data_IF_845874304811
#
_entry.id   IF_845874304811
#
_cell.length_a   1.000
_cell.length_b   1.000
_cell.length_c   1.000
_cell.angle_alpha   90.00
_cell.angle_beta   90.00
_cell.angle_gamma   90.00
#
_symmetry.space_group_name_H-M   'P 1'
#
loop_
_entity.id
_entity.type
_entity.pdbx_description
1 polymer ?
#
# COMPACT_ATOMS: atom_id res chain seq x y z
N UNK A 1 -33.72 -36.54 -20.86
CA UNK A 1 -32.05 -37.51 -20.82
C UNK A 1 -31.67 -36.66 -19.65
N UNK A 2 -31.32 -37.33 -18.63
CA UNK A 2 -30.81 -37.13 -17.80
C UNK A 2 -28.97 -36.51 -17.75
N UNK A 3 -28.71 -35.41 -18.02
CA UNK A 3 -27.26 -35.07 -17.61
C UNK A 3 -26.57 -35.53 -16.51
N UNK A 4 -25.92 -36.73 -16.82
CA UNK A 4 -24.90 -37.03 -15.91
C UNK A 4 -24.12 -36.10 -15.28
N UNK A 5 -24.52 -36.03 -13.59
CA UNK A 5 -23.56 -34.77 -12.82
C UNK A 5 -22.65 -35.25 -12.48
N UNK A 6 -21.26 -34.34 -12.59
CA UNK A 6 -20.01 -34.89 -11.73
C UNK A 6 -20.46 -34.67 -10.29
N UNK A 7 -19.92 -35.76 -9.56
CA UNK A 7 -20.83 -35.67 -7.79
C UNK A 7 -19.32 -35.98 -7.16
N UNK A 8 -18.38 -36.78 -7.60
CA UNK A 8 -17.34 -37.32 -6.67
C UNK A 8 -15.81 -35.98 -6.61
N UNK A 9 -15.80 -35.77 -5.25
CA UNK A 9 -15.13 -34.78 -4.80
C UNK A 9 -13.39 -35.23 -4.73
N UNK A 10 -13.54 -36.51 -4.64
CA UNK A 10 -12.00 -36.90 -4.79
C UNK A 10 -11.58 -37.40 -6.30
N UNK A 11 -12.04 -37.07 -7.23
CA UNK A 11 -11.74 -37.32 -8.30
C UNK A 11 -11.29 -35.26 -9.01
N UNK A 12 -11.99 -34.91 -8.18
CA UNK A 12 -11.70 -33.30 -8.33
C UNK A 12 -10.06 -33.22 -7.73
N UNK A 13 -10.35 -33.52 -6.82
CA UNK A 13 -8.92 -33.68 -6.24
C UNK A 13 -7.48 -34.34 -7.08
N UNK A 14 -8.28 -35.34 -7.58
CA UNK A 14 -7.12 -36.10 -8.20
C UNK A 14 -7.09 -35.37 -9.72
N UNK A 15 -7.43 -34.53 -10.69
CA UNK A 15 -7.24 -33.87 -11.39
C UNK A 15 -6.37 -33.09 -11.23
N UNK A 16 -6.75 -32.17 -10.03
CA UNK A 16 -5.89 -30.70 -9.30
C UNK A 16 -4.57 -31.58 -9.04
N UNK A 17 -4.19 -32.85 -8.48
CA UNK A 17 -3.08 -33.00 -8.40
C UNK A 17 -2.45 -33.37 -9.79
N UNK A 18 -2.83 -33.93 -10.70
CA UNK A 18 -2.46 -34.12 -11.84
C UNK A 18 -1.97 -32.82 -12.79
N UNK A 19 -2.99 -32.12 -12.56
CA UNK A 19 -2.59 -30.66 -13.27
C UNK A 19 -1.11 -29.68 -12.70
N UNK A 20 -1.04 -30.62 -10.91
CA UNK A 20 0.08 -29.58 -10.56
C UNK A 20 1.36 -30.49 -10.61
N UNK A 21 1.28 -32.59 -11.29
CA UNK A 21 2.65 -32.67 -11.11
C UNK A 21 3.07 -32.85 -12.98
N UNK A 22 2.33 -32.05 -13.92
CA UNK A 22 2.15 -31.56 -15.17
C UNK A 22 2.94 -30.58 -15.07
N UNK A 23 2.12 -29.85 -14.14
CA UNK A 23 2.15 -28.19 -14.43
C UNK A 23 1.44 -27.45 -15.43
N UNK A 24 0.71 -26.55 -15.41
CA UNK A 24 -0.37 -26.23 -15.74
C UNK A 24 -0.34 -26.10 -17.54
N UNK A 25 0.42 -25.52 -18.45
CA UNK A 25 0.48 -25.54 -19.79
C UNK A 25 0.48 -27.26 -20.41
N UNK A 26 1.44 -28.41 -20.12
CA UNK A 26 1.34 -29.60 -20.07
C UNK A 26 0.14 -29.79 -19.62
N UNK A 27 -0.78 -29.93 -18.39
CA UNK A 27 -1.86 -30.35 -18.38
C UNK A 27 -3.00 -29.67 -19.08
N UNK A 28 -2.97 -28.62 -19.46
CA UNK A 28 -3.71 -27.77 -20.40
C UNK A 28 -3.44 -28.70 -22.44
N UNK A 29 -2.70 -28.49 -22.69
CA UNK A 29 -2.68 -29.43 -23.33
C UNK A 29 -2.79 -31.04 -23.82
N UNK A 30 -2.21 -31.31 -22.80
CA UNK A 30 -2.96 -33.06 -22.77
C UNK A 30 -4.18 -32.74 -23.22
N UNK A 31 -4.81 -32.13 -22.46
CA UNK A 31 -6.33 -32.36 -22.11
C UNK A 31 -7.26 -31.80 -22.86
N UNK A 32 -6.76 -31.14 -23.99
CA UNK A 32 -7.05 -29.74 -25.37
C UNK A 32 -7.74 -28.85 -24.45
N UNK A 33 -7.31 -28.15 -23.97
CA UNK A 33 -7.81 -27.13 -22.80
C UNK A 33 -7.13 -25.55 -23.57
N UNK A 34 -7.85 -24.38 -23.52
CA UNK A 34 -7.26 -23.28 -23.24
C UNK A 34 -6.93 -22.69 -21.88
N UNK A 35 -6.00 -21.74 -21.40
CA UNK A 35 -5.86 -20.90 -20.30
C UNK A 35 -7.24 -20.71 -20.29
N UNK A 36 -8.07 -20.42 -18.38
CA UNK A 36 -9.12 -19.78 -18.27
C UNK A 36 -8.60 -18.15 -18.64
N UNK A 37 -10.07 -17.59 -19.18
CA UNK A 37 -10.09 -15.92 -19.20
C UNK A 37 -10.69 -15.27 -18.09
N UNK A 38 -11.76 -15.95 -17.23
CA UNK A 38 -12.51 -15.62 -16.49
C UNK A 38 -12.52 -16.69 -15.29
N UNK A 39 -12.90 -17.76 -15.02
CA UNK A 39 -13.12 -18.71 -14.00
C UNK A 39 -11.76 -19.45 -13.54
N UNK A 40 -11.71 -19.29 -12.19
CA UNK A 40 -11.08 -20.28 -11.68
C UNK A 40 -10.97 -21.22 -10.43
N UNK A 41 -10.81 -22.38 -10.29
CA UNK A 41 -11.31 -23.11 -9.15
C UNK A 41 -10.06 -22.62 -8.34
N UNK A 42 -10.00 -22.34 -7.15
CA UNK A 42 -9.41 -22.20 -6.09
C UNK A 42 -9.24 -23.56 -4.91
N UNK A 43 -7.73 -24.20 -4.69
CA UNK A 43 -7.82 -25.24 -3.82
C UNK A 43 -6.49 -24.64 -3.07
N UNK A 44 -6.42 -24.92 -1.94
CA UNK A 44 -5.75 -24.68 -0.79
C UNK A 44 -4.67 -23.23 -1.15
N UNK A 45 -5.50 -22.21 -1.45
CA UNK A 45 -5.13 -20.89 -2.19
C UNK A 45 -4.41 -20.89 -3.34
N UNK A 46 -4.50 -21.84 -4.00
CA UNK A 46 -3.80 -22.01 -5.76
C UNK A 46 -4.44 -21.97 -6.59
N UNK A 47 -4.89 -21.52 -8.05
CA UNK A 47 -5.94 -21.22 -8.86
C UNK A 47 -5.67 -22.14 -10.48
N UNK A 48 -6.54 -22.95 -10.28
CA UNK A 48 -6.15 -23.72 -11.68
C UNK A 48 -7.40 -23.18 -12.30
N UNK A 49 -7.30 -23.68 -13.96
CA UNK A 49 -8.19 -23.47 -15.01
C UNK A 49 -9.65 -24.16 -14.21
N UNK A 50 -11.11 -23.30 -14.38
CA UNK A 50 -11.80 -24.44 -13.64
C UNK A 50 -12.57 -25.08 -14.45
N UNK A 51 -12.79 -24.40 -15.86
CA UNK A 51 -13.56 -25.12 -17.01
C UNK A 51 -12.30 -26.70 -17.24
N UNK A 52 -11.35 -26.62 -17.12
CA UNK A 52 -10.19 -27.56 -17.53
C UNK A 52 -10.71 -28.69 -16.36
N UNK A 53 -10.41 -28.44 -15.28
CA UNK A 53 -10.30 -28.80 -14.11
C UNK A 53 -11.93 -30.17 -13.94
N UNK A 54 -12.76 -29.14 -13.80
CA UNK A 54 -14.08 -29.51 -14.03
C UNK A 54 -14.72 -30.78 -15.28
N UNK A 55 -14.03 -30.34 -16.42
CA UNK A 55 -14.19 -31.08 -17.60
C UNK A 55 -13.72 -32.61 -17.73
N UNK A 56 -12.50 -32.06 -17.37
CA UNK A 56 -11.32 -33.43 -16.81
C UNK A 56 -11.67 -34.31 -15.95
N UNK A 57 -12.33 -33.99 -14.94
CA UNK A 57 -13.07 -34.23 -13.81
C UNK A 57 -14.26 -35.44 -14.20
N UNK A 58 -15.28 -34.98 -15.22
CA UNK A 58 -16.01 -35.28 -15.54
C UNK A 58 -15.89 -36.51 -16.19
N UNK A 59 -14.81 -36.35 -17.33
CA UNK A 59 -14.52 -37.25 -17.86
C UNK A 59 -13.92 -38.47 -17.44
N UNK A 60 -13.32 -38.34 -16.22
CA UNK A 60 -12.81 -39.29 -15.37
C UNK A 60 -13.83 -40.18 -14.62
N UNK A 61 -14.68 -39.65 -14.01
CA UNK A 61 -15.63 -39.86 -12.93
C UNK A 61 -17.20 -41.48 -13.70
N UNK A 62 -16.93 -40.91 -15.26
CA UNK A 62 -17.68 -41.44 -16.48
C UNK A 62 -17.24 -42.05 -17.04
N UNK A 63 -16.22 -42.32 -17.18
CA UNK A 63 -15.46 -43.02 -18.07
C UNK A 63 -15.34 -42.52 -19.26
N UNK A 64 -15.68 -41.32 -20.16
CA UNK A 64 -15.92 -40.57 -21.31
C UNK A 64 -14.91 -40.48 -21.92
N UNK A 65 -15.33 -40.42 -23.38
CA UNK A 65 -14.06 -40.39 -24.58
C UNK A 65 -13.52 -38.73 -24.16
N UNK A 66 -12.06 -38.63 -24.53
CA UNK A 66 -11.31 -37.29 -24.44
C UNK A 66 -11.62 -35.90 -25.32
N UNK A 67 -12.87 -36.20 -26.11
CA UNK A 67 -13.47 -34.72 -26.48
C UNK A 67 -14.85 -33.99 -25.82
N UNK A 68 -15.55 -35.30 -24.74
CA UNK A 68 -16.56 -35.28 -24.43
C UNK A 68 -16.43 -33.86 -23.31
N UNK A 69 -17.56 -32.93 -23.34
CA UNK A 69 -17.73 -31.26 -22.97
C UNK A 69 -18.82 -31.50 -21.71
N UNK A 70 -19.10 -31.13 -20.57
CA UNK A 70 -20.69 -31.17 -19.63
C UNK A 70 -21.28 -30.02 -20.80
N UNK A 71 -22.69 -30.90 -21.08
CA UNK A 71 -23.79 -29.54 -21.21
C UNK A 71 -24.18 -28.72 -20.96
N UNK A 72 -24.23 -27.42 -21.18
CA UNK A 72 -24.82 -26.31 -19.87
C UNK A 72 -24.01 -25.81 -19.78
N UNK A 73 -23.22 -25.32 -20.45
CA UNK A 73 -21.72 -23.97 -21.01
C UNK A 73 -21.15 -23.30 -19.25
N UNK A 74 -20.51 -22.33 -18.98
CA UNK A 74 -19.82 -21.69 -17.93
C UNK A 74 -20.36 -22.00 -16.16
N UNK A 75 -21.86 -21.55 -16.57
CA UNK A 75 -22.02 -21.35 -15.35
C UNK A 75 -22.97 -22.67 -14.87
N UNK A 76 -22.94 -23.55 -15.80
CA UNK A 76 -23.64 -24.54 -14.97
C UNK A 76 -22.30 -25.54 -14.41
N UNK A 77 -21.23 -25.42 -15.55
CA UNK A 77 -19.70 -26.36 -14.68
C UNK A 77 -19.43 -25.20 -13.26
N UNK A 78 -19.44 -24.17 -13.34
CA UNK A 78 -18.88 -23.49 -11.62
C UNK A 78 -20.07 -24.25 -10.65
N UNK A 79 -21.13 -23.94 -11.18
CA UNK A 79 -22.36 -24.74 -10.04
C UNK A 79 -22.10 -25.97 -9.43
N UNK A 80 -21.48 -26.21 -10.17
CA UNK A 80 -20.79 -28.41 -9.94
C UNK A 80 -19.76 -27.85 -9.23
N UNK A 81 -18.67 -27.28 -9.68
CA UNK A 81 -17.44 -27.08 -8.71
C UNK A 81 -18.44 -26.68 -7.21
N UNK A 82 -19.22 -25.50 -7.21
CA UNK A 82 -19.37 -25.01 -5.95
C UNK A 82 -20.51 -25.85 -4.68
N UNK A 83 -21.38 -26.68 -5.62
CA UNK A 83 -21.90 -27.82 -5.06
C UNK A 83 -21.20 -28.80 -4.27
N UNK A 84 -20.34 -29.02 -4.76
CA UNK A 84 -18.72 -30.07 -4.58
C UNK A 84 -18.45 -29.57 -3.40
N UNK A 85 -18.75 -28.25 -2.83
CA UNK A 85 -17.83 -27.40 -1.96
C UNK A 85 -16.15 -26.90 -2.09
N UNK A 86 -16.17 -26.53 -3.67
CA UNK A 86 -15.11 -25.82 -3.92
C UNK A 86 -15.47 -24.48 -4.37
N UNK A 87 -14.26 -23.60 -4.31
CA UNK A 87 -14.78 -22.28 -4.35
C UNK A 87 -14.45 -21.89 -6.13
N UNK A 88 -15.24 -20.90 -6.22
CA UNK A 88 -14.83 -20.64 -7.91
C UNK A 88 -14.44 -19.59 -7.55
N UNK A 89 -13.57 -18.63 -8.28
CA UNK A 89 -12.79 -17.36 -7.72
C UNK A 89 -13.03 -16.23 -9.50
N UNK A 90 -13.88 -15.65 -9.83
CA UNK A 90 -14.44 -14.79 -11.13
C UNK A 90 -12.90 -13.78 -11.20
N UNK A 91 -12.40 -14.07 -12.71
CA UNK A 91 -11.25 -13.17 -12.03
C UNK A 91 -11.52 -11.65 -13.34
N UNK A 92 -13.05 -11.81 -13.93
CA UNK A 92 -13.72 -10.40 -13.86
C UNK A 92 -14.41 -10.03 -13.37
N UNK A 93 -14.27 -9.77 -12.50
CA UNK A 93 -16.11 -9.48 -11.28
C UNK A 93 -16.25 -8.10 -11.66
N UNK A 94 -17.71 -7.94 -11.36
CA UNK A 94 -18.31 -6.99 -11.37
C UNK A 94 -18.84 -6.31 -10.66
N UNK A 95 -18.21 -6.42 -9.03
CA UNK A 95 -18.46 -6.19 -7.68
C UNK A 95 -17.54 -5.92 -6.92
N UNK A 96 -17.29 -4.79 -6.38
CA UNK A 96 -16.14 -4.62 -4.96
C UNK A 96 -15.66 -5.62 -4.36
N UNK A 97 -16.79 -6.44 -4.05
CA UNK A 97 -16.32 -7.87 -3.43
C UNK A 97 -15.93 -8.87 -3.93
N UNK A 98 -16.65 -9.03 -5.00
CA UNK A 98 -15.33 -9.90 -6.16
C UNK A 98 -14.19 -9.34 -6.42
N UNK A 99 -14.17 -8.01 -6.61
CA UNK A 99 -12.75 -7.68 -7.25
C UNK A 99 -11.95 -7.82 -6.03
N UNK A 100 -12.25 -7.39 -4.96
CA UNK A 100 -11.53 -8.03 -3.63
C UNK A 100 -10.89 -9.86 -3.40
N UNK A 101 -12.19 -10.57 -3.77
CA UNK A 101 -11.71 -11.84 -3.83
C UNK A 101 -11.06 -12.10 -4.84
N UNK A 102 -10.87 -11.83 -6.09
CA UNK A 102 -10.21 -11.62 -6.55
C UNK A 102 -8.78 -11.51 -6.33
N UNK A 103 -8.33 -9.85 -6.23
CA UNK A 103 -6.71 -10.22 -5.84
C UNK A 103 -6.65 -10.68 -4.85
N UNK A 104 -6.93 -10.61 -3.70
CA UNK A 104 -6.72 -11.95 -2.76
C UNK A 104 -6.23 -13.48 -2.75
N UNK A 105 -7.37 -13.99 -4.10
CA UNK A 105 -6.68 -15.46 -4.55
C UNK A 105 -5.54 -14.73 -5.31
N UNK A 106 -5.36 -14.40 -5.98
CA UNK A 106 -4.39 -14.07 -6.91
C UNK A 106 -3.04 -14.04 -6.16
N UNK A 107 -2.86 -13.06 -4.73
CA UNK A 107 -2.14 -13.18 -3.95
C UNK A 107 -1.52 -14.43 -2.84
N UNK A 108 -2.71 -15.14 -2.94
CA UNK A 108 -2.17 -16.48 -2.15
C UNK A 108 -1.98 -17.28 -3.19
N UNK A 109 -2.18 -17.11 -4.69
CA UNK A 109 -1.77 -18.07 -5.35
C UNK A 109 -0.41 -17.72 -5.95
N UNK A 110 -0.15 -16.56 -5.84
CA UNK A 110 1.47 -15.95 -5.79
C UNK A 110 1.88 -16.65 -4.73
N UNK A 111 1.73 -16.24 -3.61
CA UNK A 111 2.44 -16.52 -2.38
C UNK A 111 2.98 -18.31 -2.63
N UNK A 112 2.25 -19.24 -3.30
CA UNK A 112 2.25 -20.78 -3.22
C UNK A 112 3.15 -21.13 -4.34
N UNK A 113 3.15 -20.53 -5.58
CA UNK A 113 3.77 -20.86 -6.90
C UNK A 113 5.47 -20.40 -7.37
N UNK A 114 5.30 -18.90 -6.75
CA UNK A 114 6.55 -18.23 -7.27
C UNK A 114 6.95 -17.81 -5.86
N UNK A 115 8.49 -17.54 -6.07
CA UNK A 115 9.31 -16.61 -5.16
C UNK A 115 9.01 -15.24 -5.25
N UNK A 116 8.70 -14.19 -4.45
CA UNK A 116 7.88 -13.42 -4.63
C UNK A 116 9.00 -12.07 -4.62
N UNK A 117 10.44 -12.30 -4.63
CA UNK A 117 11.61 -11.28 -4.61
C UNK A 117 12.16 -11.61 -6.19
N UNK A 118 11.42 -12.91 -6.82
CA UNK A 118 11.63 -12.85 -8.20
C UNK A 118 10.85 -13.40 -9.52
N UNK A 119 9.49 -12.54 -9.15
CA UNK A 119 8.63 -12.87 -9.97
C UNK A 119 8.52 -12.48 -11.18
N UNK A 120 8.27 -13.55 -12.25
CA UNK A 120 8.38 -13.14 -14.08
C UNK A 120 7.48 -12.20 -14.26
N UNK A 121 7.52 -10.96 -15.48
CA UNK A 121 6.83 -10.08 -15.24
C UNK A 121 5.39 -10.79 -16.29
N UNK A 122 5.53 -11.77 -16.98
CA UNK A 122 4.69 -12.51 -17.56
C UNK A 122 3.55 -13.21 -16.87
N UNK A 123 4.31 -13.65 -15.28
CA UNK A 123 2.94 -14.29 -14.67
C UNK A 123 2.43 -13.27 -13.53
N UNK A 124 2.59 -11.82 -13.76
CA UNK A 124 1.78 -10.71 -13.15
C UNK A 124 0.79 -10.27 -14.71
N UNK A 125 1.57 -10.17 -15.80
CA UNK A 125 0.33 -9.84 -16.89
C UNK A 125 -0.61 -11.25 -16.60
N UNK A 126 -0.42 -12.04 -16.70
CA UNK A 126 -1.47 -13.65 -16.85
C UNK A 126 -2.59 -13.02 -16.17
N UNK A 127 -2.22 -12.53 -14.81
CA UNK A 127 -3.37 -12.12 -13.65
C UNK A 127 -3.61 -10.37 -13.96
N UNK A 128 -3.49 -10.11 -14.58
CA UNK A 128 -3.77 -8.29 -14.77
C UNK A 128 -3.57 -7.41 -13.66
N UNK A 129 -2.18 -7.86 -13.15
CA UNK A 129 -1.74 -7.56 -11.84
C UNK A 129 -1.02 -6.31 -12.28
N UNK A 130 -0.42 -6.80 -13.53
CA UNK A 130 0.93 -5.35 -14.38
C UNK A 130 0.47 -5.50 -15.53
N UNK A 131 0.65 -4.09 -16.09
CA UNK A 131 0.41 -3.85 -17.63
C UNK A 131 2.06 -3.47 -18.79
N UNK A 132 3.22 -3.90 -17.99
CA UNK A 132 4.48 -3.58 -18.66
C UNK A 132 5.10 -2.10 -18.54
N UNK A 133 5.02 -1.39 -17.37
CA UNK A 133 6.23 -0.11 -17.25
C UNK A 133 5.25 1.15 -16.88
N UNK A 134 4.19 0.95 -16.89
CA UNK A 134 3.56 2.52 -16.17
C UNK A 134 3.79 2.32 -14.40
N UNK A 135 3.60 3.69 -14.30
CA UNK A 135 3.68 4.03 -12.44
C UNK A 135 3.06 3.19 -12.05
N UNK A 136 1.59 3.98 -12.60
CA UNK A 136 0.03 3.13 -12.11
C UNK A 136 -0.37 2.37 -13.20
N UNK A 137 -0.83 0.72 -12.50
CA UNK A 137 -1.82 0.01 -13.38
C UNK A 137 -3.08 -0.21 -13.16
N UNK A 138 -4.18 0.15 -14.02
CA UNK A 138 -5.60 0.38 -13.37
C UNK A 138 -5.98 -0.76 -14.17
N UNK A 139 -5.49 -1.78 -15.22
CA UNK A 139 -6.55 -2.38 -15.93
C UNK A 139 -7.59 -2.24 -16.26
N UNK A 140 -7.84 -1.12 -16.41
CA UNK A 140 -9.49 -0.25 -16.96
C UNK A 140 -10.44 -0.97 -17.59
N UNK A 141 -9.94 -1.82 -18.62
CA UNK A 141 -10.69 -2.77 -19.23
C UNK A 141 -11.94 -3.48 -18.51
N UNK A 142 -11.00 -4.28 -17.37
CA UNK A 142 -11.63 -5.31 -16.62
C UNK A 142 -12.25 -4.36 -15.31
N UNK A 143 -11.69 -3.29 -14.63
CA UNK A 143 -12.07 -2.75 -13.56
C UNK A 143 -12.95 -1.43 -13.52
N UNK A 144 -13.13 -1.09 -14.54
CA UNK A 144 -14.02 -0.09 -15.03
C UNK A 144 -15.68 -0.90 -15.03
N UNK A 145 -16.03 -1.72 -15.36
CA UNK A 145 -17.18 -2.69 -14.61
C UNK A 145 -17.54 -2.52 -13.32
N UNK A 146 -17.03 -2.53 -12.48
CA UNK A 146 -16.78 -2.44 -10.80
C UNK A 146 -16.47 -0.46 -10.43
N UNK A 147 -15.74 0.03 -11.10
CA UNK A 147 -16.00 1.28 -10.91
C UNK A 147 -15.76 1.87 -12.24
N UNK A 148 -16.52 3.57 -12.42
CA UNK A 148 -16.01 4.41 -13.46
C UNK A 148 -14.96 4.73 -13.76
N UNK A 149 -14.00 4.55 -14.27
CA UNK A 149 -12.87 5.30 -14.70
C UNK A 149 -12.05 4.22 -14.54
N UNK A 150 -11.89 3.43 -13.88
CA UNK A 150 -10.83 1.96 -13.25
C UNK A 150 -10.30 2.00 -11.87
N UNK A 151 -9.84 1.15 -11.31
CA UNK A 151 -9.45 1.10 -10.20
C UNK A 151 -7.74 0.74 -10.29
N UNK A 152 -6.99 1.36 -9.55
CA UNK A 152 -5.74 1.10 -9.44
C UNK A 152 -5.61 -0.55 -8.87
N UNK A 153 -4.86 -1.62 -9.79
CA UNK A 153 -4.37 -2.87 -9.43
C UNK A 153 -2.76 -2.71 -8.84
N UNK A 154 -1.85 -2.62 -9.90
CA UNK A 154 -0.49 -2.44 -9.33
C UNK A 154 0.37 -1.05 -9.33
N UNK A 155 1.01 -0.41 -8.72
CA UNK A 155 1.90 0.40 -8.68
C UNK A 155 3.48 -0.07 -8.74
N UNK A 156 3.91 0.75 -9.63
CA UNK A 156 5.42 0.27 -9.88
C UNK A 156 6.34 1.37 -9.18
N UNK A 157 7.60 0.90 -8.74
CA UNK A 157 8.44 1.79 -7.76
C UNK A 157 9.34 1.49 -8.51
N UNK A 158 9.93 2.71 -9.10
CA UNK A 158 11.06 2.08 -9.84
C UNK A 158 12.37 2.21 -9.35
N UNK A 159 12.53 2.66 -8.16
CA UNK A 159 13.84 3.05 -7.15
C UNK A 159 14.27 4.20 -7.34
N UNK A 160 13.77 5.50 -8.18
CA UNK A 160 14.20 6.33 -8.75
C UNK A 160 13.91 7.87 -7.81
N UNK A 161 13.45 7.93 -6.67
CA UNK A 161 13.52 8.68 -5.51
C UNK A 161 13.66 8.51 -4.15
N UNK A 162 15.10 8.29 -4.47
CA UNK A 162 15.94 7.61 -2.58
C UNK A 162 15.55 6.54 -1.94
N UNK A 163 16.45 6.47 -1.17
CA UNK A 163 16.37 5.15 -0.36
C UNK A 163 15.44 5.16 0.33
N UNK A 164 15.08 6.05 0.98
CA UNK A 164 13.93 6.09 2.41
C UNK A 164 12.66 6.69 2.16
N UNK A 165 12.13 5.96 0.80
CA UNK A 165 11.07 6.01 0.63
C UNK A 165 10.47 4.88 0.92
N UNK A 166 10.72 3.70 0.62
CA UNK A 166 10.30 2.37 0.68
C UNK A 166 10.94 1.88 2.20
N UNK A 167 10.03 1.11 3.29
CA UNK A 167 11.08 0.57 4.02
C UNK A 167 10.30 -1.27 3.81
N UNK A 168 10.38 -2.05 5.21
CA UNK A 168 9.84 -3.07 4.66
C UNK A 168 8.45 -3.10 5.41
N UNK A 169 7.77 -1.89 5.71
CA UNK A 169 6.39 -1.92 5.67
C UNK A 169 5.35 -0.79 5.03
N UNK A 170 6.37 -0.27 4.71
CA UNK A 170 5.14 1.06 4.10
C UNK A 170 6.36 1.65 2.61
N UNK A 171 5.17 2.40 2.12
CA UNK A 171 6.33 3.14 0.93
C UNK A 171 5.37 4.56 0.43
N UNK A 172 6.02 5.69 0.27
CA UNK A 172 5.29 7.25 -0.36
C UNK A 172 5.57 7.05 -1.06
N UNK A 173 4.73 6.98 -2.23
CA UNK A 173 4.80 7.00 -3.53
C UNK A 173 3.91 8.45 -4.21
N UNK A 174 4.80 8.95 -4.71
CA UNK A 174 4.73 10.28 -5.44
C UNK A 174 3.45 10.01 -6.51
N UNK A 175 2.90 11.32 -6.55
CA UNK A 175 1.64 11.14 -7.96
C UNK A 175 2.63 11.20 -9.17
N UNK A 176 1.96 10.55 -10.06
CA UNK A 176 2.38 10.60 -11.31
C UNK A 176 2.67 11.81 -12.11
N UNK A 177 3.86 12.37 -12.31
CA UNK A 177 4.25 13.39 -12.91
C UNK A 177 4.34 13.26 -14.35
N UNK A 178 4.06 13.01 -14.99
CA UNK A 178 4.58 11.88 -16.47
C UNK A 178 4.10 13.31 -17.89
N UNK A 179 5.16 13.47 -18.45
CA UNK A 179 4.59 14.69 -19.42
C UNK A 179 3.98 14.07 -20.73
N UNK A 180 3.12 13.15 -20.41
CA UNK A 180 2.09 12.16 -21.08
C UNK A 180 0.62 12.94 -21.37
N UNK A 181 0.44 13.76 -20.89
CA UNK A 181 -1.15 14.54 -21.37
C UNK A 181 -1.43 14.60 -19.38
N UNK A 182 -1.93 16.16 -18.76
CA UNK A 182 -2.44 16.18 -18.04
C UNK A 182 -3.76 15.29 -17.71
N UNK A 183 -4.75 14.53 -18.38
CA UNK A 183 -5.96 13.86 -18.04
C UNK A 183 -5.86 12.13 -17.66
N UNK A 184 -4.35 11.61 -17.89
CA UNK A 184 -4.05 10.71 -17.39
C UNK A 184 -3.69 10.22 -16.25
N UNK A 185 -2.54 11.68 -15.56
CA UNK A 185 -2.19 11.43 -14.26
C UNK A 185 -2.98 11.31 -13.40
N UNK A 186 -4.03 12.69 -13.79
CA UNK A 186 -5.18 12.44 -12.98
C UNK A 186 -5.79 11.15 -12.85
N UNK A 187 -5.99 10.45 -14.06
CA UNK A 187 -7.01 9.53 -13.82
C UNK A 187 -6.59 8.24 -13.31
N UNK A 188 -4.92 8.32 -13.38
CA UNK A 188 -4.10 7.41 -12.64
C UNK A 188 -4.23 7.70 -10.47
N UNK A 189 -4.16 8.76 -10.69
CA UNK A 189 -4.66 9.29 -8.77
C UNK A 189 -5.92 9.11 -8.55
N UNK A 190 -6.82 9.26 -9.30
CA UNK A 190 -8.15 8.64 -9.01
C UNK A 190 -8.38 7.86 -9.05
N UNK A 191 -8.15 6.95 -9.81
CA UNK A 191 -7.75 5.13 -9.93
C UNK A 191 -7.63 4.46 -8.45
N UNK A 192 -6.45 5.38 -8.21
CA UNK A 192 -5.63 4.93 -6.63
C UNK A 192 -6.32 5.15 -5.63
N UNK A 193 -7.20 6.57 -5.89
CA UNK A 193 -8.07 6.75 -4.42
C UNK A 193 -9.02 6.23 -4.56
N UNK A 194 -9.97 5.59 -5.87
CA UNK A 194 -10.50 4.70 -5.96
C UNK A 194 -10.74 3.06 -5.15
N UNK A 195 -9.57 2.88 -5.33
CA UNK A 195 -9.01 1.61 -4.52
C UNK A 195 -8.84 1.83 -3.29
N UNK A 196 -8.64 2.69 -2.62
CA UNK A 196 -8.49 3.21 -0.95
C UNK A 196 -9.64 3.22 -0.93
N UNK A 197 -10.70 3.98 -1.14
CA UNK A 197 -11.96 4.26 -0.72
C UNK A 197 -12.68 3.36 -1.17
N UNK A 198 -12.93 2.19 -1.74
CA UNK A 198 -13.50 1.07 -2.13
C UNK A 198 -12.43 -0.17 -1.01
N UNK A 199 -12.01 0.09 -0.19
CA UNK A 199 -10.92 -0.43 0.41
C UNK A 199 -10.63 -2.00 -0.14
N UNK A 200 -9.79 -1.69 -1.58
CA UNK A 200 -8.95 -2.63 -2.33
C UNK A 200 -7.79 -2.57 -2.35
N UNK A 201 -7.19 -4.09 -1.81
CA UNK A 201 -5.49 -4.13 -1.99
C UNK A 201 -4.84 -4.24 -2.96
N UNK A 202 -3.97 -3.24 -3.30
CA UNK A 202 -3.24 -3.32 -4.79
C UNK A 202 -1.97 -4.07 -4.23
N UNK A 203 -0.89 -4.09 -5.47
CA UNK A 203 0.03 -5.20 -6.01
C UNK A 203 1.65 -3.63 -5.92
N UNK A 204 2.05 -3.59 -5.04
CA UNK A 204 3.34 -2.81 -4.94
C UNK A 204 4.58 -3.90 -5.83
N UNK A 205 4.81 -3.39 -6.81
CA UNK A 205 5.41 -3.71 -7.93
C UNK A 205 7.42 -3.36 -8.00
N UNK A 206 8.03 -3.87 -7.50
CA UNK A 206 9.58 -3.01 -7.75
C UNK A 206 10.23 -4.05 -8.73
N UNK A 207 11.17 -3.46 -9.03
CA UNK A 207 12.90 -3.77 -9.83
C UNK A 207 13.82 -4.27 -8.44
N UNK A 208 14.12 -5.56 -8.52
CA UNK A 208 15.59 -6.00 -7.98
C UNK A 208 16.38 -4.84 -7.97
N UNK A 209 16.62 -3.77 -9.35
CA UNK A 209 17.30 -3.87 -10.19
C UNK A 209 16.80 -2.85 -11.58
N UNK A 210 17.39 -1.38 -11.66
CA UNK A 210 16.65 -1.04 -12.69
C UNK A 210 16.29 -1.49 -14.22
N UNK A 211 17.63 -2.88 -14.17
CA UNK A 211 17.86 -3.15 -15.17
C UNK A 211 17.15 -5.15 -15.29
N UNK A 212 16.61 -5.45 -13.69
CA UNK A 212 15.98 -6.87 -13.91
C UNK A 212 14.89 -6.75 -14.51
N UNK A 213 15.17 -8.43 -14.72
CA UNK A 213 14.08 -8.88 -16.08
C UNK A 213 12.60 -9.66 -15.27
N UNK A 214 13.47 -9.54 -13.51
CA UNK A 214 12.02 -10.16 -12.60
C UNK A 214 11.52 -8.95 -11.71
N UNK A 215 10.29 -9.34 -10.93
CA UNK A 215 9.78 -8.29 -10.15
C UNK A 215 10.06 -8.38 -8.95
N UNK A 216 10.45 -7.80 -7.51
CA UNK A 216 9.71 -7.75 -6.39
C UNK A 216 7.88 -7.60 -6.25
N UNK A 217 7.37 -8.47 -5.53
CA UNK A 217 6.11 -8.13 -5.89
C UNK A 217 5.20 -8.24 -4.03
N UNK A 218 4.80 -6.86 -3.45
CA UNK A 218 3.99 -7.19 -2.03
C UNK A 218 2.56 -6.58 -2.41
N UNK A 219 1.74 -7.41 -1.55
CA UNK A 219 0.26 -6.96 -1.40
C UNK A 219 0.49 -5.48 -0.60
N UNK A 220 -0.33 -4.70 -0.49
CA UNK A 220 -0.39 -3.67 -0.15
C UNK A 220 -1.78 -2.59 -0.14
N UNK A 221 -2.07 -1.64 0.93
CA UNK A 221 -3.08 -1.09 0.69
C UNK A 221 -3.11 0.44 0.75
N UNK A 222 -3.34 1.27 0.17
CA UNK A 222 -3.67 2.99 0.22
C UNK A 222 -4.00 3.14 1.39
N UNK A 223 -3.67 3.86 2.38
CA UNK A 223 -3.91 4.26 3.29
C UNK A 223 -3.90 5.55 3.60
N UNK A 224 -3.57 6.40 2.80
CA UNK A 224 -4.38 8.03 2.37
C UNK A 224 -2.86 8.46 1.17
N UNK A 225 -3.42 9.60 1.29
CA UNK A 225 -2.88 11.08 0.73
C UNK A 225 -2.68 12.01 1.19
N UNK A 226 -2.18 13.08 0.37
CA UNK A 226 -1.86 14.30 1.09
C UNK A 226 -1.75 15.43 -0.37
N UNK A 227 -2.70 16.12 -0.95
CA UNK A 227 -2.64 16.75 -2.59
C UNK A 227 -1.72 18.02 -2.72
N UNK A 228 -1.25 18.64 -1.50
CA UNK A 228 -0.36 19.50 -1.67
C UNK A 228 1.36 19.21 -2.08
N UNK A 229 2.03 17.82 -1.24
CA UNK A 229 2.84 17.07 -1.37
C UNK A 229 2.36 16.49 -2.71
N UNK A 230 1.55 15.72 -3.17
CA UNK A 230 1.17 15.03 -4.02
C UNK A 230 1.64 13.18 -3.81
N UNK A 231 1.17 13.29 -2.67
CA UNK A 231 1.65 11.60 -1.91
C UNK A 231 0.83 10.83 -1.58
N UNK A 232 0.75 9.56 -1.88
CA UNK A 232 0.08 8.23 -0.93
C UNK A 232 1.05 7.79 -0.02
N UNK A 233 0.19 7.54 0.98
CA UNK A 233 1.02 6.71 1.65
C UNK A 233 0.89 4.83 1.44
N UNK A 234 1.22 4.09 1.37
CA UNK A 234 0.96 2.61 1.01
C UNK A 234 1.69 1.82 2.37
N UNK A 235 0.83 1.03 2.62
CA UNK A 235 0.89 0.17 3.45
C UNK A 235 1.23 -1.01 2.80
N UNK A 236 2.25 -2.22 3.39
CA UNK A 236 2.15 -3.74 2.89
C UNK A 236 1.28 -4.71 3.99
N UNK A 237 1.17 -5.72 3.52
CA UNK A 237 0.52 -6.80 4.10
C UNK A 237 -0.53 -6.75 4.35
N UNK A 238 -1.16 -8.05 4.59
CA UNK A 238 -3.03 -8.43 4.95
C UNK A 238 -3.61 -7.40 5.31
N UNK A 239 -3.15 -6.54 6.25
CA UNK A 239 -4.15 -5.87 7.31
C UNK A 239 -4.86 -4.77 6.70
N UNK A 240 -6.05 -5.06 6.28
CA UNK A 240 -7.31 -3.64 5.94
C UNK A 240 -7.01 -2.24 6.63
N UNK A 241 -6.41 -1.56 6.35
CA UNK A 241 -6.73 0.08 6.74
C UNK A 241 -8.42 0.21 7.27
N UNK A 242 -8.04 0.59 8.93
CA UNK A 242 -9.74 0.75 8.75
C UNK A 242 -10.53 2.18 8.72
N UNK A 243 -9.09 3.27 8.44
CA UNK A 243 -9.50 4.13 8.29
C UNK A 243 -8.47 4.70 7.18
N UNK A 244 -9.27 5.86 6.46
CA UNK A 244 -8.37 6.47 5.12
C UNK A 244 -7.40 7.86 5.64
N UNK A 245 -7.01 8.34 5.53
CA UNK A 245 -5.98 9.22 6.45
C UNK A 245 -6.05 10.30 4.90
N UNK A 246 -7.01 11.26 4.67
CA UNK A 246 -7.15 12.12 3.67
C UNK A 246 -6.96 13.32 4.16
N UNK A 247 -7.56 13.67 5.16
CA UNK A 247 -7.44 15.04 6.01
C UNK A 247 -6.82 14.72 7.54
N UNK A 248 -6.58 15.96 8.32
CA UNK A 248 -6.35 15.95 9.54
C UNK A 248 -7.53 16.05 10.64
N UNK A 249 -8.11 15.31 10.93
CA UNK A 249 -9.16 15.37 11.98
C UNK A 249 -8.55 15.44 13.40
N UNK A 250 -7.44 15.50 14.09
CA UNK A 250 -7.08 15.37 14.86
C UNK A 250 -7.68 16.94 16.37
N UNK A 251 -8.36 17.94 15.75
CA UNK A 251 -8.67 18.58 16.56
C UNK A 251 -10.04 18.10 17.31
N UNK A 252 -10.28 17.24 16.52
CA UNK A 252 -12.01 16.80 17.06
C UNK A 252 -11.67 15.27 17.78
N UNK A 253 -10.18 15.36 18.62
CA UNK A 253 -9.84 14.03 18.95
C UNK A 253 -8.92 14.57 20.64
N UNK A 254 -9.17 13.62 21.36
CA UNK A 254 -8.72 14.33 22.98
C UNK A 254 -6.74 13.78 22.13
N UNK A 255 -6.52 14.99 22.99
CA UNK A 255 -4.80 14.94 22.82
C UNK A 255 -4.23 14.28 23.81
N UNK A 256 -2.84 13.18 23.84
CA UNK A 256 -2.10 12.69 23.93
C UNK A 256 -1.22 13.01 23.88
N UNK A 257 -0.33 13.49 24.55
CA UNK A 257 1.72 13.61 24.69
C UNK A 257 2.30 11.94 24.51
N UNK A 258 1.93 11.57 25.42
CA UNK A 258 2.04 10.16 25.63
C UNK A 258 1.92 8.86 25.49
N UNK A 259 2.19 7.46 25.17
CA UNK A 259 1.32 6.33 24.95
C UNK A 259 1.79 5.52 23.68
N UNK A 260 2.85 5.76 23.55
CA UNK A 260 3.23 4.96 22.18
C UNK A 260 4.25 4.09 22.25
N UNK A 261 4.19 3.44 24.03
CA UNK A 261 5.18 2.61 24.66
C UNK A 261 4.24 0.99 25.22
N UNK A 262 3.41 1.57 24.67
CA UNK A 262 2.23 -0.03 25.17
C UNK A 262 2.44 -0.97 24.17
N UNK A 263 2.53 -0.34 22.91
CA UNK A 263 2.82 -1.29 21.81
C UNK A 263 3.87 -1.16 20.79
N UNK A 264 4.95 -1.39 21.29
CA UNK A 264 5.93 -1.29 20.54
C UNK A 264 7.44 -1.80 21.01
N UNK A 265 6.65 -2.80 22.10
CA UNK A 265 8.00 -3.61 22.98
C UNK A 265 9.32 -4.83 22.36
N UNK A 266 8.93 -4.87 20.93
CA UNK A 266 9.44 -5.71 19.94
C UNK A 266 10.19 -5.31 18.72
N UNK A 267 10.35 -4.48 18.15
CA UNK A 267 10.60 -3.37 16.87
C UNK A 267 12.02 -3.45 17.04
N UNK A 268 12.74 -3.31 16.08
CA UNK A 268 14.60 -2.91 15.45
C UNK A 268 14.56 -1.09 15.69
N UNK A 269 15.18 -0.33 16.35
CA UNK A 269 15.42 0.85 16.06
C UNK A 269 15.48 1.56 14.55
N UNK A 270 16.00 0.92 13.89
CA UNK A 270 16.12 1.07 12.45
C UNK A 270 14.80 1.23 11.29
N UNK A 271 13.76 0.61 11.72
CA UNK A 271 12.74 1.08 10.92
C UNK A 271 11.60 1.15 11.89
N UNK A 272 10.85 2.36 12.43
CA UNK A 272 9.66 2.48 12.85
C UNK A 272 8.13 2.47 12.06
N UNK A 273 7.38 1.57 12.19
CA UNK A 273 6.08 1.48 11.12
C UNK A 273 5.30 2.54 11.34
N UNK A 274 5.59 3.52 11.48
CA UNK A 274 4.70 4.85 12.07
C UNK A 274 5.36 6.50 11.38
N UNK A 275 6.40 6.27 11.25
CA UNK A 275 6.98 7.19 11.14
C UNK A 275 6.50 7.90 9.60
N UNK A 276 6.34 7.51 8.77
CA UNK A 276 5.73 7.97 7.28
C UNK A 276 4.36 8.28 7.21
N UNK A 277 3.44 7.46 8.40
CA UNK A 277 2.22 7.90 8.23
C UNK A 277 1.99 8.86 9.32
N UNK A 278 3.26 9.39 10.31
CA UNK A 278 3.31 10.76 11.42
C UNK A 278 3.46 11.47 10.17
N UNK A 279 4.31 11.65 9.32
CA UNK A 279 4.82 12.57 8.41
C UNK A 279 3.46 13.10 7.38
N UNK A 280 3.15 12.04 6.79
CA UNK A 280 1.73 12.08 6.20
C UNK A 280 0.50 13.17 6.61
N UNK A 281 0.35 12.68 8.18
CA UNK A 281 -0.18 13.95 8.92
C UNK A 281 0.35 15.03 9.10
N UNK A 282 1.40 15.13 9.59
CA UNK A 282 2.04 16.28 9.70
C UNK A 282 1.58 17.32 8.32
N UNK A 283 2.13 16.98 7.43
CA UNK A 283 1.62 17.25 6.44
C UNK A 283 0.67 17.74 5.70
N UNK A 284 -0.63 16.89 6.23
CA UNK A 284 -2.09 17.27 6.47
C UNK A 284 -2.36 18.26 6.70
N UNK A 285 -1.82 18.38 8.24
CA UNK A 285 -2.38 19.28 9.07
C UNK A 285 -1.24 20.77 8.46
N UNK A 286 -0.13 20.77 8.31
CA UNK A 286 0.68 22.20 7.91
C UNK A 286 0.71 22.78 6.85
N UNK A 287 0.60 21.32 6.18
CA UNK A 287 1.33 21.55 4.63
C UNK A 287 3.05 21.15 4.48
N UNK A 288 3.30 20.53 3.41
CA UNK A 288 4.83 20.50 2.77
C UNK A 288 5.88 21.52 2.78
N UNK A 289 5.49 22.63 3.58
CA UNK A 289 6.25 23.59 4.03
C UNK A 289 6.85 23.78 5.59
N UNK A 290 8.33 23.88 5.59
CA UNK A 290 9.00 24.52 6.78
C UNK A 290 8.42 26.33 7.47
N UNK A 291 7.60 26.01 8.49
CA UNK A 291 6.85 27.39 8.69
C UNK A 291 8.22 28.28 9.31
N UNK A 292 9.65 27.76 9.37
CA UNK A 292 10.26 28.85 9.48
C UNK A 292 11.93 29.32 8.77
N UNK A 293 11.92 27.99 7.86
CA UNK A 293 12.67 28.50 6.67
C UNK A 293 11.94 28.93 5.36
N UNK A 294 10.77 28.76 5.10
CA UNK A 294 9.71 28.69 4.58
C UNK A 294 10.40 28.23 2.49
N UNK A 295 10.80 26.78 3.24
CA UNK A 295 11.29 25.55 2.41
C UNK A 295 10.54 24.90 1.96
N UNK A 296 10.03 25.03 0.81
CA UNK A 296 8.49 24.03 0.51
C UNK A 296 8.20 22.58 -0.73
N UNK A 297 10.02 21.85 -1.08
CA UNK A 297 10.03 21.03 -1.51
C UNK A 297 9.94 20.20 -0.69
N UNK A 298 8.94 19.22 -0.45
CA UNK A 298 8.36 18.07 -0.25
C UNK A 298 9.67 16.73 0.68
N UNK A 299 10.63 16.86 -0.48
CA UNK A 299 11.62 15.55 -0.28
C UNK A 299 13.03 16.19 0.45
N UNK A 300 13.12 17.54 0.71
CA UNK A 300 13.78 18.55 1.80
C UNK A 300 13.03 18.62 2.87
N UNK A 301 11.78 18.24 3.07
CA UNK A 301 10.84 18.35 4.35
C UNK A 301 10.71 16.34 5.63
N UNK A 302 11.15 17.13 6.75
CA UNK A 302 11.15 16.07 7.65
C UNK A 302 10.07 16.72 8.51
N UNK A 303 9.08 15.94 9.14
CA UNK A 303 8.45 15.40 10.29
C UNK A 303 9.07 15.71 11.68
N UNK A 304 9.30 16.99 12.46
CA UNK A 304 9.66 16.69 13.74
C UNK A 304 8.73 16.48 15.06
N UNK A 305 9.01 15.12 15.63
CA UNK A 305 8.75 15.62 16.97
C UNK A 305 8.98 16.19 17.88
N UNK A 306 7.52 16.67 18.11
CA UNK A 306 8.12 17.61 19.23
C UNK A 306 8.25 17.42 20.68
N UNK A 307 7.67 15.86 21.17
CA UNK A 307 8.16 14.83 21.92
C UNK A 307 8.36 13.69 21.19
N UNK A 308 10.15 13.24 21.13
CA UNK A 308 10.23 12.01 20.39
C UNK A 308 9.73 11.09 21.04
N UNK A 309 9.30 10.10 19.74
CA UNK A 309 9.14 8.74 20.11
C UNK A 309 9.84 8.06 21.52
N UNK A 310 11.33 7.91 21.27
CA UNK A 310 12.33 7.49 22.20
C UNK A 310 12.00 7.63 23.86
N UNK A 311 11.56 9.53 23.40
CA UNK A 311 10.71 9.42 24.96
C UNK A 311 9.47 9.40 25.48
N UNK A 312 8.70 8.67 24.52
CA UNK A 312 7.30 8.40 24.80
C UNK A 312 6.07 9.47 24.62
N UNK A 313 7.26 10.13 23.38
CA UNK A 313 6.11 11.07 22.29
C UNK A 313 4.84 10.02 21.37
N UNK A 314 3.84 10.49 21.05
CA UNK A 314 2.73 10.00 20.36
C UNK A 314 3.13 10.30 19.12
N UNK A 315 2.70 9.39 17.77
CA UNK A 315 2.46 10.40 16.41
C UNK A 315 1.25 11.07 15.98
N UNK A 316 0.66 12.09 17.08
CA UNK A 316 -0.30 12.70 16.89
C UNK A 316 0.45 13.69 16.17
N UNK A 317 -0.41 14.43 14.96
CA UNK A 317 0.45 15.72 13.91
C UNK A 317 0.27 16.58 15.30
N UNK A 318 -0.38 17.02 16.24
CA UNK A 318 -0.29 18.18 17.01
C UNK A 318 1.11 17.96 18.36
N UNK A 319 1.50 16.58 17.86
CA UNK A 319 3.09 16.62 18.49
C UNK A 319 3.75 16.73 17.31
N UNK A 320 3.75 17.26 16.37
CA UNK A 320 4.60 16.96 15.13
C UNK A 320 4.59 18.76 13.78
N UNK A 321 6.11 18.92 13.93
CA UNK A 321 5.85 20.34 12.60
C UNK A 321 6.80 20.06 11.73
N UNK A 322 6.33 20.33 9.81
CA UNK A 322 7.18 20.68 8.80
C UNK A 322 8.66 21.46 9.36
N UNK A 323 9.56 20.67 9.53
CA UNK A 323 11.25 20.79 9.11
C UNK A 323 12.00 20.41 8.07
N UNK A 324 12.57 21.72 7.45
CA UNK A 324 13.82 21.18 6.86
C UNK A 324 14.59 20.52 7.60
N UNK A 325 15.54 19.49 6.74
CA UNK A 325 16.12 18.54 7.17
C UNK A 325 17.55 19.27 7.86
N UNK A 326 17.47 20.39 7.80
CA UNK A 326 19.02 21.69 8.72
C UNK A 326 18.39 21.59 9.89
N UNK A 327 17.00 22.54 9.89
CA UNK A 327 16.47 22.75 11.10
C UNK A 327 15.69 21.76 12.06
N UNK A 328 15.44 20.39 11.29
CA UNK A 328 14.63 19.21 12.10
C UNK A 328 16.24 19.27 12.92
N UNK A 329 17.48 19.00 12.36
CA UNK A 329 18.60 18.46 13.17
C UNK A 329 19.29 19.62 14.44
N UNK A 330 18.60 20.69 13.65
CA UNK A 330 18.97 22.40 14.85
C UNK A 330 18.19 21.86 15.63
N UNK A 331 17.40 21.39 15.66
CA UNK A 331 16.00 21.27 16.71
C UNK A 331 16.21 19.83 17.71
N UNK A 332 16.91 19.00 17.31
CA UNK A 332 17.14 17.73 18.22
C UNK A 332 18.05 18.13 18.35
N UNK A 333 19.28 19.04 18.23
CA UNK A 333 20.86 19.35 19.20
C UNK A 333 20.10 20.86 20.06
N UNK A 334 19.03 20.72 19.72
CA UNK A 334 18.70 21.97 20.92
C UNK A 334 19.58 23.17 20.70
N UNK A 335 19.56 23.41 19.52
CA UNK A 335 20.07 24.68 19.43
C UNK A 335 19.23 25.75 19.03
N UNK A 336 17.95 25.54 19.39
CA UNK A 336 16.94 26.54 19.43
C UNK A 336 15.49 26.08 20.21
N UNK A 337 14.50 26.64 20.15
CA UNK A 337 12.85 26.24 20.38
C UNK A 337 12.07 27.23 20.44
N UNK A 338 10.98 26.74 20.46
CA UNK A 338 9.77 27.44 20.40
C UNK A 338 9.34 27.67 22.05
N UNK A 339 9.42 28.92 22.26
CA UNK A 339 8.11 29.46 23.53
C UNK A 339 7.42 29.24 23.22
N UNK A 340 6.07 28.76 24.08
CA UNK A 340 4.99 28.05 24.15
C UNK A 340 3.73 29.36 24.17
N UNK A 341 4.40 29.72 24.71
CA UNK A 341 3.35 30.97 25.11
C UNK A 341 2.96 32.26 23.93
N UNK A 342 4.26 32.71 23.35
CA UNK A 342 4.28 33.48 22.12
C UNK A 342 4.39 33.22 20.46
N UNK A 343 5.16 31.54 20.48
CA UNK A 343 5.21 30.85 20.26
C UNK A 343 6.40 31.34 19.05
N UNK A 344 7.13 32.37 19.22
CA UNK A 344 8.56 32.97 18.90
C UNK A 344 9.70 31.77 19.16
N UNK A 345 10.36 31.77 18.14
CA UNK A 345 11.75 31.27 18.30
C UNK A 345 13.04 31.76 19.67
N UNK A 346 13.02 30.84 19.83
CA UNK A 346 14.71 31.65 21.03
C UNK A 346 15.69 30.60 20.62
N UNK A 347 16.73 31.20 20.23
CA UNK A 347 17.75 30.54 20.19
C UNK A 347 19.35 30.03 22.18
N UNK A 348 19.33 29.05 21.54
CA UNK A 348 20.86 28.61 22.80
C UNK A 348 21.44 29.65 22.79
N UNK A 349 21.54 30.19 23.88
CA UNK A 349 22.61 31.02 25.24
C UNK A 349 23.96 30.56 24.25
N UNK A 350 24.80 31.26 23.26
CA UNK A 350 25.59 31.06 22.81
C UNK A 350 26.03 30.15 21.60
N UNK A 351 24.88 29.66 21.62
CA UNK A 351 24.69 28.89 20.30
C UNK A 351 24.82 30.02 18.77
N UNK A 352 23.90 28.93 17.57
CA UNK A 352 23.88 29.83 16.62
C UNK A 352 22.82 31.40 16.51
N UNK A 353 23.15 32.11 15.92
CA UNK A 353 21.57 33.21 15.51
C UNK A 353 21.03 32.62 14.87
N UNK A 354 19.55 33.28 14.66
CA UNK A 354 18.33 33.20 13.86
C UNK A 354 18.87 33.19 12.46
N UNK A 355 19.54 34.09 12.22
CA UNK A 355 19.91 34.11 10.28
C UNK A 355 21.25 32.81 9.91
N UNK A 356 22.39 32.17 11.16
CA UNK A 356 22.80 31.05 11.09
C UNK A 356 22.42 30.18 10.86
N UNK A 357 20.77 30.29 11.28
CA UNK A 357 20.18 28.77 11.61
C UNK A 357 19.75 28.50 10.09
N UNK A 358 19.46 29.85 9.25
CA UNK A 358 18.25 29.89 8.09
C UNK A 358 16.76 30.08 8.25
N UNK A 359 16.70 30.65 9.65
CA UNK A 359 14.84 31.15 9.77
C UNK A 359 14.74 32.43 9.61
N UNK A 360 13.40 32.76 8.85
CA UNK A 360 13.36 33.64 8.07
C UNK A 360 11.69 34.27 8.82
N UNK A 361 11.16 33.46 9.44
CA UNK A 361 9.85 33.40 10.12
C UNK A 361 10.02 32.90 11.63
N UNK A 362 10.52 33.58 12.56
CA UNK A 362 11.34 33.05 13.75
C UNK A 362 10.04 32.85 14.26
N UNK A 363 8.88 32.37 14.07
CA UNK A 363 7.64 32.46 15.10
C UNK A 363 6.82 31.69 14.21
N UNK A 364 5.89 30.72 15.12
CA UNK A 364 5.10 29.66 14.80
C UNK A 364 3.34 30.38 14.48
N UNK A 365 3.38 32.07 14.63
CA UNK A 365 2.00 32.40 14.89
C UNK A 365 0.94 32.52 13.60
N UNK A 366 1.60 31.99 12.82
CA UNK A 366 1.42 32.26 11.22
C UNK A 366 0.72 30.97 10.60
N UNK A 367 0.64 29.98 11.62
CA UNK A 367 0.19 28.70 10.93
C UNK A 367 -1.12 28.56 11.70
N UNK A 368 -2.10 28.12 10.28
CA UNK A 368 -3.38 28.23 10.28
C UNK A 368 -3.38 27.29 11.79
N UNK A 369 -3.16 26.10 11.57
CA UNK A 369 -3.44 25.23 13.00
C UNK A 369 -1.94 25.25 13.97
N UNK A 370 -1.97 25.58 14.75
CA UNK A 370 -0.86 25.31 15.76
C UNK A 370 -0.45 23.93 16.63
N UNK A 371 0.46 24.08 16.87
CA UNK A 371 1.27 22.10 17.43
C UNK A 371 0.34 22.58 18.87
N UNK A 372 0.08 21.35 19.75
CA UNK A 372 -0.55 21.31 20.93
C UNK A 372 0.49 22.18 21.87
N UNK A 373 -0.34 22.84 22.32
CA UNK A 373 0.47 23.47 23.73
C UNK A 373 1.17 22.75 24.53
N UNK A 374 0.63 21.82 25.28
CA UNK A 374 1.47 20.65 25.77
C UNK A 374 3.22 20.00 25.21
N UNK A 375 2.92 19.78 23.94
CA UNK A 375 4.49 19.08 23.54
C UNK A 375 4.88 20.10 23.28
N UNK A 376 4.53 21.63 22.59
CA UNK A 376 4.96 22.69 22.75
C UNK A 376 5.99 22.96 23.97
N UNK A 377 5.29 23.04 25.34
CA UNK A 377 5.74 22.82 26.84
C UNK A 377 6.83 22.00 27.14
N UNK A 378 6.50 20.84 26.76
CA UNK A 378 7.32 19.54 26.70
C UNK A 378 8.65 19.86 26.37
N UNK A 379 8.52 20.19 25.04
CA UNK A 379 9.81 20.05 24.10
C UNK A 379 10.94 21.76 24.85
N UNK A 380 10.06 22.49 25.29
CA UNK A 380 10.80 24.03 25.56
C UNK A 380 11.18 23.88 26.82
N UNK A 381 10.56 22.99 27.66
CA UNK A 381 11.57 22.46 28.94
C UNK A 381 12.56 21.48 28.87
N UNK A 382 12.58 20.78 28.05
CA UNK A 382 13.88 19.85 27.95
C UNK A 382 14.69 20.60 27.32
N UNK A 383 14.80 21.75 26.12
CA UNK A 383 15.78 22.82 25.47
C UNK A 383 16.42 23.25 27.22
N UNK A 384 15.10 24.12 28.07
CA UNK A 384 15.54 24.56 29.15
C UNK A 384 16.62 24.08 29.81
N UNK A 385 16.34 22.50 30.32
CA UNK A 385 17.04 21.73 31.52
C UNK A 385 18.61 21.57 30.79
N UNK A 386 18.38 21.12 29.28
CA UNK A 386 19.98 21.14 28.74
C UNK A 386 21.05 22.26 28.15
N UNK A 387 20.36 23.76 28.21
CA UNK A 387 21.19 24.78 28.31
C UNK A 387 21.60 25.20 29.52
N UNK A 388 20.72 25.00 30.82
CA UNK A 388 20.87 25.21 32.13
C UNK A 388 22.22 24.36 32.78
N UNK A 389 22.56 23.20 32.27
CA UNK A 389 23.19 21.87 32.62
C UNK A 389 24.69 22.19 31.93
N UNK A 390 24.65 23.67 30.77
CA UNK A 390 26.13 23.86 30.53
C UNK A 390 26.20 25.01 30.51
N UNK A 391 25.87 25.88 31.31
CA UNK A 391 26.47 27.08 32.01
C UNK A 391 27.62 26.60 33.31
#
# INVERSE_FOLDING_TARGET
MTTAALTDVSIVRRVVQEYDDRGRDAFLEAHKFERANQYYLQVAGRLYDAKAIVNVAFRYEHQEPGSRVISGGRDHSNRLLERLGFTVIDGRPTTVEGERAWRLAVWSHLQLTEDLSQVPPGVLRAFGVYGGGQGIWMDKARTDAVHEGGITMGVLHTGAHYPDEISDNDVIYHYPTTGRGPGRDESEVAATKAAATLKLPIFVIAKPTPRSSVRIVRLAWVEGWEERSRIFLISFGDSRPEHLLTEDHSDNQPFSLTGNRSRSSRRNVRERPGQRRFKLRVFQRYGPRCPLSGIAVPEMIEAAHLRPDAEDGTDDPRNGLPLNAALHRAYDAYLFAIEPETLSVVTRPQGPTIEELGIFTPHLRELPRRPHTEALRWRYREWQLRIGTQG
#
